data_IF_847028285741
#
_entry.id   IF_847028285741
#
_cell.length_a   1.000
_cell.length_b   1.000
_cell.length_c   1.000
_cell.angle_alpha   90.00
_cell.angle_beta   90.00
_cell.angle_gamma   90.00
#
_symmetry.space_group_name_H-M   'P 1'
#
loop_
_entity.id
_entity.type
_entity.pdbx_description
1 polymer ?
#
# COMPACT_ATOMS: atom_id res chain seq x y z
N UNK A 1 14.02 31.16 -31.48
CA UNK A 1 15.10 30.30 -32.03
C UNK A 1 15.31 29.20 -31.54
N UNK A 2 14.60 28.18 -31.21
CA UNK A 2 14.67 27.11 -30.39
C UNK A 2 15.78 26.16 -30.61
N UNK A 3 16.81 25.97 -30.06
CA UNK A 3 17.95 24.65 -30.20
C UNK A 3 17.47 24.03 -29.75
N UNK A 4 17.53 22.41 -30.41
CA UNK A 4 17.47 21.25 -29.34
C UNK A 4 18.53 20.93 -28.70
N UNK A 5 18.36 20.66 -27.31
CA UNK A 5 19.22 20.08 -26.32
C UNK A 5 20.25 19.14 -27.43
N UNK A 6 20.98 19.63 -27.71
CA UNK A 6 22.48 18.48 -27.91
C UNK A 6 22.61 17.85 -26.76
N UNK A 7 23.00 16.66 -26.50
CA UNK A 7 22.65 15.21 -25.77
C UNK A 7 22.52 14.03 -25.73
N UNK A 8 23.75 13.02 -26.23
CA UNK A 8 23.48 11.92 -26.23
C UNK A 8 23.05 11.31 -25.03
N UNK A 9 21.14 10.97 -24.87
CA UNK A 9 21.10 10.14 -23.68
C UNK A 9 21.60 8.58 -23.79
N UNK A 10 22.61 8.36 -23.03
CA UNK A 10 22.85 7.43 -22.73
C UNK A 10 22.52 6.28 -22.18
N UNK A 11 21.47 5.54 -21.90
CA UNK A 11 20.89 4.64 -21.85
C UNK A 11 21.43 3.66 -20.92
N UNK A 12 21.38 3.32 -19.77
CA UNK A 12 21.88 2.34 -19.05
C UNK A 12 21.22 0.96 -19.52
N UNK A 13 22.10 0.30 -19.91
CA UNK A 13 21.21 -1.33 -20.55
C UNK A 13 20.65 -2.16 -19.04
N UNK A 14 19.15 -2.90 -19.31
CA UNK A 14 18.75 -3.74 -18.78
C UNK A 14 17.85 -3.28 -17.44
N UNK A 15 17.37 -1.90 -17.13
CA UNK A 15 16.45 -1.79 -16.28
C UNK A 15 15.15 -0.83 -16.97
N UNK A 16 14.41 -1.37 -15.97
CA UNK A 16 12.89 0.03 -16.39
C UNK A 16 13.59 1.34 -16.92
N UNK A 17 14.68 2.25 -15.82
CA UNK A 17 14.75 3.09 -16.46
C UNK A 17 15.62 3.43 -17.97
N UNK A 18 15.78 2.09 -18.40
CA UNK A 18 16.16 2.16 -20.53
C UNK A 18 14.91 2.66 -21.50
N UNK A 19 13.30 1.92 -20.64
CA UNK A 19 12.60 1.74 -21.41
C UNK A 19 12.10 3.89 -21.08
N UNK A 20 12.09 3.86 -20.14
CA UNK A 20 11.71 5.26 -19.91
C UNK A 20 12.63 6.26 -20.80
N UNK A 21 14.10 5.58 -21.26
CA UNK A 21 14.67 6.99 -21.94
C UNK A 21 14.85 6.46 -23.17
N UNK A 22 14.14 5.33 -23.42
CA UNK A 22 13.55 5.44 -24.73
C UNK A 22 11.85 5.67 -25.10
N UNK A 23 11.33 6.14 -24.29
CA UNK A 23 10.02 7.05 -24.76
C UNK A 23 10.30 7.93 -24.53
N UNK A 24 11.13 8.68 -23.62
CA UNK A 24 11.50 10.52 -23.57
C UNK A 24 12.64 10.53 -24.53
N UNK A 25 13.37 9.84 -25.05
CA UNK A 25 14.16 9.97 -26.63
C UNK A 25 12.88 9.80 -28.20
N UNK A 26 12.07 8.99 -27.92
CA UNK A 26 10.88 9.06 -28.93
C UNK A 26 10.35 10.59 -28.77
N UNK A 27 9.79 11.09 -27.68
CA UNK A 27 9.26 12.37 -27.73
C UNK A 27 9.98 13.56 -28.01
N UNK A 28 11.60 13.66 -27.97
CA UNK A 28 12.59 14.60 -28.20
C UNK A 28 13.08 14.20 -29.74
N UNK A 29 12.53 13.32 -30.24
CA UNK A 29 13.28 13.25 -31.95
C UNK A 29 13.06 14.20 -32.90
N UNK A 30 13.86 14.57 -33.47
CA UNK A 30 14.28 15.63 -34.51
C UNK A 30 13.11 15.90 -35.24
N UNK A 31 12.83 14.93 -36.57
CA UNK A 31 11.81 14.61 -37.14
C UNK A 31 10.55 14.59 -36.20
N UNK A 32 9.26 15.29 -36.59
CA UNK A 32 8.33 15.58 -35.56
C UNK A 32 7.30 14.08 -36.07
N UNK A 33 7.42 13.50 -37.06
CA UNK A 33 6.55 12.33 -37.56
C UNK A 33 7.14 11.20 -36.57
N UNK A 34 8.19 10.83 -36.20
CA UNK A 34 9.21 10.10 -35.00
C UNK A 34 8.72 10.54 -33.70
N UNK A 35 8.08 11.86 -33.23
CA UNK A 35 7.45 11.69 -31.97
C UNK A 35 6.10 11.63 -31.51
N UNK A 36 6.02 11.23 -30.36
CA UNK A 36 4.80 10.92 -29.79
C UNK A 36 3.73 11.51 -30.46
N UNK A 37 2.84 11.26 -30.83
CA UNK A 37 1.75 12.34 -31.76
C UNK A 37 0.49 13.10 -31.18
N UNK A 38 0.29 12.73 -29.84
CA UNK A 38 -0.76 12.84 -28.93
C UNK A 38 0.13 12.69 -27.36
N UNK A 39 -0.83 13.63 -26.14
CA UNK A 39 -0.26 13.51 -25.12
C UNK A 39 -0.90 11.88 -24.77
N UNK A 40 -2.35 11.00 -25.36
CA UNK A 40 -2.87 10.04 -24.93
C UNK A 40 -1.88 8.62 -25.79
N UNK A 41 -1.26 9.01 -26.28
CA UNK A 41 -0.07 8.23 -26.75
C UNK A 41 1.12 8.09 -25.72
N UNK A 42 1.07 9.02 -25.33
CA UNK A 42 2.40 9.11 -23.83
C UNK A 42 2.21 8.50 -22.87
N UNK A 43 0.91 8.85 -22.72
CA UNK A 43 -0.08 8.19 -21.16
C UNK A 43 0.29 6.44 -21.44
N UNK A 44 -0.67 6.18 -22.39
CA UNK A 44 -0.42 4.60 -23.22
C UNK A 44 1.11 4.34 -23.04
N UNK A 45 2.12 4.76 -23.37
CA UNK A 45 3.18 4.11 -23.00
C UNK A 45 3.60 4.25 -21.37
N UNK A 46 3.22 5.05 -21.11
CA UNK A 46 3.94 4.97 -19.64
C UNK A 46 2.80 4.00 -18.68
N UNK A 47 1.23 3.97 -18.59
CA UNK A 47 1.05 3.02 -18.24
C UNK A 47 1.33 1.62 -18.40
N UNK A 48 1.79 1.23 -19.99
CA UNK A 48 2.20 0.03 -20.12
C UNK A 48 3.79 0.01 -19.77
N UNK A 49 4.55 0.56 -19.26
CA UNK A 49 5.93 1.02 -18.62
C UNK A 49 5.85 0.61 -17.11
N UNK A 50 4.59 1.34 -16.21
CA UNK A 50 4.05 0.82 -15.36
C UNK A 50 3.92 -0.27 -14.95
N UNK A 51 2.84 -0.56 -15.87
CA UNK A 51 2.57 -2.27 -15.48
C UNK A 51 3.43 -3.31 -15.77
N UNK A 52 5.01 -3.29 -16.62
CA UNK A 52 5.56 -3.68 -16.91
C UNK A 52 6.85 -3.95 -15.69
N UNK A 53 6.81 -2.61 -15.37
CA UNK A 53 7.85 -2.33 -13.38
C UNK A 53 7.10 -3.24 -12.73
N UNK A 54 5.77 -3.30 -12.59
CA UNK A 54 4.87 -4.08 -10.88
C UNK A 54 5.48 -5.41 -12.05
N UNK A 55 4.95 -6.01 -12.82
CA UNK A 55 4.64 -7.38 -13.69
C UNK A 55 6.71 -8.00 -13.39
N UNK A 56 7.77 -7.08 -13.52
CA UNK A 56 9.01 -7.58 -13.59
C UNK A 56 9.77 -7.07 -11.87
N UNK A 57 9.17 -6.45 -11.59
CA UNK A 57 9.68 -6.29 -9.67
C UNK A 57 8.54 -7.66 -9.48
N UNK A 58 9.43 -8.79 -9.19
CA UNK A 58 8.69 -10.18 -8.59
C UNK A 58 8.94 -9.21 -6.66
N UNK A 59 8.33 -8.63 -6.48
CA UNK A 59 8.36 -8.08 -5.12
C UNK A 59 7.11 -8.90 -4.35
N UNK A 60 7.20 -10.02 -3.47
CA UNK A 60 6.46 -10.26 -2.90
C UNK A 60 6.12 -9.61 -2.36
N UNK A 61 4.30 -9.90 -2.01
CA UNK A 61 3.56 -8.59 -1.29
C UNK A 61 3.34 -9.13 -0.37
N UNK A 62 3.81 -8.27 0.40
CA UNK A 62 4.33 -8.48 2.12
C UNK A 62 2.50 -8.30 2.60
N UNK A 63 2.16 -9.07 3.02
CA UNK A 63 1.64 -8.56 4.12
C UNK A 63 1.25 -8.18 5.89
N UNK A 64 0.60 -7.98 6.32
CA UNK A 64 1.24 -7.26 7.92
C UNK A 64 -0.02 -7.37 8.48
N UNK A 65 -0.34 -7.81 9.50
CA UNK A 65 -1.66 -8.06 10.66
C UNK A 65 -0.98 -6.75 11.71
N UNK A 66 -2.26 -5.80 12.15
CA UNK A 66 -1.82 -5.00 13.13
C UNK A 66 -3.03 -5.22 13.80
N UNK A 67 -2.55 -6.07 15.23
CA UNK A 67 -3.88 -6.23 16.51
C UNK A 67 -2.90 -5.79 17.42
N UNK A 68 -4.43 -5.77 18.74
CA UNK A 68 -3.78 -5.56 19.86
C UNK A 68 -4.57 -6.13 21.03
N UNK A 69 -3.73 -6.30 22.16
CA UNK A 69 -4.37 -6.38 23.48
C UNK A 69 -5.74 -6.21 23.79
N UNK A 70 -6.87 -5.12 23.60
CA UNK A 70 -7.63 -4.68 24.34
C UNK A 70 -8.32 -3.55 23.09
N UNK A 71 -9.54 -2.84 23.22
CA UNK A 71 -9.88 -2.04 22.36
C UNK A 71 -9.06 -0.69 22.86
N UNK A 72 -9.30 0.39 21.55
CA UNK A 72 -8.16 2.03 22.34
C UNK A 72 -7.12 1.65 22.50
N UNK A 73 -6.41 0.61 22.02
CA UNK A 73 -4.56 0.78 22.63
C UNK A 73 -4.27 1.35 21.21
N UNK A 74 -4.53 1.68 20.26
CA UNK A 74 -4.16 2.17 19.42
C UNK A 74 -4.13 1.71 18.29
N UNK A 75 -4.47 0.36 17.88
CA UNK A 75 -4.18 -0.42 16.64
C UNK A 75 -3.95 0.10 15.48
N UNK A 76 -5.37 1.23 15.01
CA UNK A 76 -5.72 1.72 14.20
C UNK A 76 -4.91 2.85 13.70
N UNK A 77 -4.32 3.53 14.73
CA UNK A 77 -3.26 4.96 14.88
C UNK A 77 -1.82 4.23 14.65
N UNK A 78 -1.43 2.94 14.99
CA UNK A 78 -0.41 2.61 14.64
C UNK A 78 -0.37 2.34 12.82
N UNK A 79 -1.08 1.65 12.86
CA UNK A 79 -1.45 1.04 11.20
C UNK A 79 -1.39 2.02 10.43
N UNK A 80 -2.02 2.92 10.47
CA UNK A 80 -2.01 4.44 10.02
C UNK A 80 -1.40 4.80 10.17
N UNK A 81 -0.07 5.36 11.05
CA UNK A 81 1.43 5.41 11.14
C UNK A 81 2.01 4.96 9.99
N UNK A 82 2.06 3.53 10.07
CA UNK A 82 3.20 2.50 9.36
C UNK A 82 2.70 2.78 8.05
N UNK A 83 1.61 2.48 7.57
CA UNK A 83 0.93 2.87 6.08
C UNK A 83 1.59 4.64 5.43
N UNK A 84 1.64 5.12 6.18
CA UNK A 84 1.79 6.62 5.82
C UNK A 84 3.27 6.42 5.95
N UNK A 85 4.06 6.43 6.78
CA UNK A 85 5.58 5.72 6.99
C UNK A 85 6.18 5.22 5.20
N UNK A 86 5.56 3.96 5.63
CA UNK A 86 5.91 3.25 4.19
C UNK A 86 5.78 3.78 3.08
N UNK A 87 4.65 4.94 2.67
CA UNK A 87 4.20 5.72 1.56
C UNK A 87 5.71 6.69 1.19
N UNK A 88 5.97 7.20 2.72
CA UNK A 88 7.11 8.18 2.30
C UNK A 88 8.06 7.60 2.24
N UNK A 89 8.26 6.55 2.53
CA UNK A 89 9.37 5.56 1.47
C UNK A 89 9.48 5.19 0.06
N UNK A 90 8.75 5.56 -0.01
CA UNK A 90 8.10 5.20 -2.04
C UNK A 90 7.30 3.72 -2.01
N UNK A 91 7.16 3.01 -0.64
CA UNK A 91 6.49 1.59 -0.92
C UNK A 91 4.96 1.83 -1.44
N UNK A 92 4.27 1.27 -2.49
CA UNK A 92 2.68 1.02 -2.32
C UNK A 92 2.18 0.43 -1.70
N UNK A 93 1.28 0.84 -0.73
CA UNK A 93 0.81 0.15 1.16
C UNK A 93 -0.77 0.76 0.79
N UNK A 94 -1.01 -0.60 0.79
CA UNK A 94 -2.72 -0.02 0.94
C UNK A 94 -3.29 -0.57 2.34
N UNK A 95 -4.07 0.09 3.22
CA UNK A 95 -4.01 -0.04 4.51
C UNK A 95 -5.71 -0.38 4.55
N UNK A 96 -5.97 -1.84 4.96
CA UNK A 96 -7.24 -2.55 4.61
C UNK A 96 -7.54 -2.96 6.13
N UNK A 97 -9.18 -2.31 6.29
CA UNK A 97 -9.96 -2.32 7.65
C UNK A 97 -10.37 -3.82 7.77
N UNK A 98 -9.56 -4.75 9.02
CA UNK A 98 -10.11 -6.30 9.30
C UNK A 98 -11.31 -6.28 9.78
N UNK A 99 -11.00 -5.19 10.82
CA UNK A 99 -12.27 -4.95 12.01
C UNK A 99 -13.56 -4.46 11.70
N UNK A 100 -14.27 -4.69 12.42
CA UNK A 100 -15.97 -3.53 13.08
C UNK A 100 -15.96 -2.40 13.17
N UNK A 101 -14.83 -1.18 13.59
CA UNK A 101 -15.27 -0.41 13.71
C UNK A 101 -15.57 0.84 12.80
N UNK A 102 -15.06 0.24 11.61
CA UNK A 102 -16.23 1.55 10.43
C UNK A 102 -14.99 2.72 10.14
N UNK A 103 -14.18 2.59 10.91
CA UNK A 103 -12.88 3.93 10.81
C UNK A 103 -12.63 4.84 9.44
N UNK A 104 -12.64 3.66 8.17
CA UNK A 104 -12.23 4.67 7.10
C UNK A 104 -13.84 4.86 6.86
N UNK A 105 -15.06 4.52 6.59
CA UNK A 105 -16.18 4.81 6.14
C UNK A 105 -15.86 6.72 7.14
N UNK A 106 -15.90 6.85 8.39
CA UNK A 106 -16.36 8.07 9.33
C UNK A 106 -15.17 8.78 8.53
N UNK A 107 -14.18 8.63 8.52
CA UNK A 107 -13.06 9.09 7.82
C UNK A 107 -13.32 9.57 6.44
N UNK A 108 -13.56 8.97 5.74
CA UNK A 108 -14.15 9.34 4.28
C UNK A 108 -15.65 10.08 4.31
N UNK A 109 -15.98 9.53 4.99
CA UNK A 109 -17.25 10.73 5.02
C UNK A 109 -17.18 12.04 5.46
N UNK A 110 -16.27 12.52 6.45
CA UNK A 110 -15.47 13.41 7.09
C UNK A 110 -15.21 14.18 6.13
N UNK A 111 -14.13 13.92 5.46
CA UNK A 111 -13.52 14.19 4.43
C UNK A 111 -14.34 14.32 2.63
N UNK A 112 -15.31 14.08 2.65
CA UNK A 112 -16.10 13.84 1.97
C UNK A 112 -15.33 13.09 0.63
N UNK A 113 -14.93 11.90 0.86
CA UNK A 113 -14.21 10.96 -0.15
C UNK A 113 -15.40 9.88 -0.73
N UNK A 114 -14.71 10.34 -1.95
CA UNK A 114 -15.50 8.88 -2.80
C UNK A 114 -14.81 7.60 -3.17
N UNK A 115 -15.28 6.02 -3.11
CA UNK A 115 -14.33 5.55 -3.64
C UNK A 115 -14.10 5.30 -5.09
N UNK A 116 -12.95 4.38 -4.80
CA UNK A 116 -12.86 4.22 -6.48
C UNK A 116 -13.90 2.92 -6.54
N UNK A 117 -13.44 2.13 -8.23
CA UNK A 117 -14.11 1.25 -8.01
C UNK A 117 -13.50 -0.31 -7.92
N UNK A 118 -12.83 -0.32 -7.45
CA UNK A 118 -12.43 -1.21 -6.24
C UNK A 118 -12.34 -0.86 -4.52
N UNK A 119 -13.43 0.00 -4.47
CA UNK A 119 -13.74 0.28 -2.74
C UNK A 119 -12.94 1.04 -2.07
N UNK A 120 -11.34 1.46 -2.95
CA UNK A 120 -9.96 2.31 -1.95
C UNK A 120 -10.50 3.31 -2.03
N UNK A 121 -10.34 4.07 -1.27
CA UNK A 121 -10.71 5.65 -0.74
C UNK A 121 -8.74 6.24 -0.54
N UNK A 122 -8.48 7.15 -1.02
CA UNK A 122 -7.78 8.02 -1.35
C UNK A 122 -7.88 9.21 -0.50
N UNK A 123 -6.52 9.04 0.79
CA UNK A 123 -6.71 10.20 1.34
C UNK A 123 -5.47 11.08 1.77
N UNK A 124 -4.47 11.81 1.18
CA UNK A 124 -3.12 12.23 1.13
C UNK A 124 -2.19 11.35 0.79
N UNK A 125 -2.79 10.70 -0.39
CA UNK A 125 -1.92 9.06 -1.22
C UNK A 125 -2.22 8.36 -0.42
N UNK A 126 -2.79 8.02 0.82
CA UNK A 126 -3.11 6.86 1.41
C UNK A 126 -4.11 6.06 0.84
N UNK A 127 -3.95 4.75 0.40
CA UNK A 127 -4.88 4.44 0.04
C UNK A 127 -5.59 3.71 1.23
N UNK A 128 -6.76 3.70 1.31
CA UNK A 128 -7.65 2.72 2.53
C UNK A 128 -8.73 2.08 2.13
N UNK A 129 -8.94 1.24 2.28
CA UNK A 129 -10.00 0.30 2.24
C UNK A 129 -10.79 -0.42 3.80
N UNK A 130 -11.82 -0.12 3.54
CA UNK A 130 -13.19 -0.69 4.45
C UNK A 130 -13.66 -1.83 4.64
N UNK A 131 -13.62 -2.20 5.25
CA UNK A 131 -14.35 -3.82 5.98
C UNK A 131 -15.76 -3.76 4.45
N UNK A 132 -15.56 -4.36 3.75
CA UNK A 132 -16.69 -4.98 2.81
C UNK A 132 -17.15 -6.14 3.61
N UNK A 133 -18.64 -6.53 3.46
CA UNK A 133 -18.85 -7.95 3.56
C UNK A 133 -18.53 -8.54 2.53
N UNK A 134 -18.78 -10.01 2.95
CA UNK A 134 -17.85 -11.45 2.29
C UNK A 134 -18.60 -11.46 0.69
N UNK A 135 -19.73 -11.12 0.42
CA UNK A 135 -20.73 -11.01 -0.92
C UNK A 135 -19.95 -9.77 -1.94
N UNK A 136 -18.79 -8.91 -1.43
CA UNK A 136 -18.76 -7.94 -2.15
C UNK A 136 -17.42 -8.55 -2.89
N UNK A 137 -17.30 -8.78 -3.96
CA UNK A 137 -16.05 -8.64 -4.73
C UNK A 137 -15.42 -8.17 -5.14
N UNK A 138 -14.79 -7.03 -4.46
CA UNK A 138 -13.52 -6.20 -5.60
C UNK A 138 -12.71 -6.56 -5.58
N UNK A 139 -12.25 -6.59 -7.41
CA UNK A 139 -10.72 -6.76 -7.53
C UNK A 139 -9.87 -5.69 -6.92
N UNK A 140 -8.57 -6.30 -6.24
CA UNK A 140 -8.12 -5.22 -5.46
C UNK A 140 -6.28 -5.11 -6.71
N UNK A 141 -6.19 -3.68 -6.50
CA UNK A 141 -5.24 -3.31 -7.37
C UNK A 141 -3.38 -3.89 -6.87
N UNK A 142 -2.60 -3.94 -7.27
CA UNK A 142 -1.58 -4.64 -6.62
C UNK A 142 -0.89 -3.67 -6.10
N UNK A 143 -0.49 -3.87 -4.61
CA UNK A 143 0.24 -2.71 -3.72
C UNK A 143 1.80 -4.21 -3.50
N UNK A 144 2.30 -3.38 -3.36
CA UNK A 144 3.76 -3.74 -2.39
C UNK A 144 3.60 -4.49 -0.77
N UNK A 145 3.09 -3.67 -0.01
CA UNK A 145 2.46 -4.07 0.93
C UNK A 145 0.87 -3.72 1.11
N UNK A 146 0.28 -5.07 1.97
CA UNK A 146 -1.30 -4.79 2.70
C UNK A 146 -0.86 -5.05 3.93
N UNK A 147 -1.68 -3.96 5.26
CA UNK A 147 -1.09 -3.75 6.09
C UNK A 147 -3.09 -4.03 6.47
N UNK A 148 -3.61 -5.37 7.19
CA UNK A 148 -4.46 -5.51 7.75
C UNK A 148 -4.68 -5.13 9.40
N UNK A 149 -5.50 -3.90 9.82
CA UNK A 149 -5.89 -3.83 10.62
C UNK A 149 -7.17 -4.41 11.45
N UNK A 150 -6.61 -5.41 12.07
CA UNK A 150 -7.64 -6.68 12.65
C UNK A 150 -8.09 -5.78 14.27
N UNK A 151 -7.46 -4.92 14.28
CA UNK A 151 -8.25 -4.34 15.89
C UNK A 151 -7.79 -5.29 16.59
N UNK A 152 -8.73 -5.70 17.94
CA UNK A 152 -8.66 -7.02 18.78
C UNK A 152 -9.48 -8.11 18.22
N UNK A 153 -9.05 -8.64 16.96
CA UNK A 153 -9.49 -9.62 16.24
C UNK A 153 -8.43 -10.70 16.38
N UNK A 154 -7.68 -11.22 17.18
CA UNK A 154 -6.86 -11.96 17.16
C UNK A 154 -7.25 -13.08 16.70
N UNK A 155 -8.00 -14.10 16.53
CA UNK A 155 -8.83 -15.20 15.49
C UNK A 155 -8.23 -14.41 14.07
N UNK A 156 -8.63 -13.42 13.67
CA UNK A 156 -8.31 -13.36 12.14
C UNK A 156 -6.91 -13.36 12.00
N UNK A 157 -6.32 -12.94 13.02
CA UNK A 157 -4.54 -12.59 12.74
C UNK A 157 -4.19 -13.97 12.52
N UNK A 158 -5.05 -15.27 13.61
CA UNK A 158 -4.51 -16.52 13.33
C UNK A 158 -4.96 -17.25 12.05
N UNK A 159 -5.96 -16.83 11.81
CA UNK A 159 -6.90 -17.77 10.05
C UNK A 159 -5.66 -16.94 9.01
N UNK A 160 -5.36 -15.86 8.72
CA UNK A 160 -4.96 -14.89 8.17
C UNK A 160 -3.56 -15.56 7.86
N UNK A 161 -2.73 -15.63 6.71
CA UNK A 161 -1.81 -15.46 6.15
C UNK A 161 -1.04 -14.28 6.13
N UNK A 162 0.16 -13.84 7.41
CA UNK A 162 0.70 -13.11 7.60
C UNK A 162 2.23 -12.92 7.57
N UNK A 163 2.95 -12.38 6.75
CA UNK A 163 4.67 -12.28 6.45
C UNK A 163 4.75 -11.52 8.28
N UNK A 164 4.54 -10.68 8.64
CA UNK A 164 4.54 -9.71 9.97
C UNK A 164 3.42 -9.96 10.64
N UNK A 165 3.49 -9.68 12.28
CA UNK A 165 2.65 -9.61 13.11
C UNK A 165 2.69 -7.85 13.83
N UNK A 166 2.33 -7.18 13.48
CA UNK A 166 2.41 -5.92 14.87
C UNK A 166 1.23 -5.85 15.74
N UNK A 167 1.68 -6.68 16.82
CA UNK A 167 0.90 -6.45 18.15
C UNK A 167 0.97 -5.41 19.10
N UNK A 168 0.02 -4.22 19.07
CA UNK A 168 0.02 -3.41 20.04
C UNK A 168 -0.36 -3.67 21.61
N UNK A 169 0.27 -3.52 22.52
CA UNK A 169 0.16 -3.84 24.09
C UNK A 169 0.31 -2.60 25.21
N UNK A 170 -0.20 -2.89 26.04
CA UNK A 170 0.04 -1.50 27.23
C UNK A 170 0.85 -3.07 28.28
N UNK A 171 1.35 -1.48 28.62
CA UNK A 171 2.26 -2.34 30.15
C UNK A 171 2.05 -1.45 31.66
N UNK A 172 0.74 -0.77 31.45
CA UNK A 172 0.33 -0.50 32.65
C UNK A 172 -0.43 -1.42 33.20
N UNK A 173 -0.51 -1.49 34.93
CA UNK A 173 -0.65 -2.42 35.78
C UNK A 173 -1.70 -2.95 35.18
N UNK A 174 -2.81 -2.59 34.91
CA UNK A 174 -4.24 -2.56 34.55
C UNK A 174 -4.55 -3.25 33.36
N UNK A 175 -3.28 -3.21 32.38
CA UNK A 175 -3.33 -3.76 31.02
C UNK A 175 -2.19 -4.65 30.59
N UNK A 176 -1.53 -5.07 31.62
CA UNK A 176 -0.80 -6.01 31.65
C UNK A 176 -1.38 -7.39 31.64
N UNK A 177 -2.71 -7.84 32.27
CA UNK A 177 -3.23 -9.07 32.41
C UNK A 177 -3.35 -9.24 30.66
N UNK A 178 -4.35 -8.64 30.25
CA UNK A 178 -4.67 -8.18 28.92
C UNK A 178 -3.74 -8.61 27.52
N UNK A 179 -2.67 -7.70 28.24
CA UNK A 179 -1.45 -8.18 27.08
C UNK A 179 -0.71 -9.14 26.86
N UNK A 180 -0.39 -9.97 28.09
CA UNK A 180 -0.22 -10.79 28.36
C UNK A 180 -1.07 -12.64 28.14
N UNK A 181 -2.41 -12.37 27.94
CA UNK A 181 -3.54 -13.17 27.27
C UNK A 181 -3.22 -13.21 25.86
N UNK A 182 -3.55 -12.32 25.34
CA UNK A 182 -3.08 -11.91 23.86
C UNK A 182 -1.89 -12.70 23.34
N UNK A 183 -0.37 -12.04 24.08
CA UNK A 183 0.74 -12.74 23.39
C UNK A 183 0.46 -14.05 23.81
N UNK A 184 -0.07 -14.94 24.95
CA UNK A 184 -0.11 -16.59 24.85
C UNK A 184 -1.18 -17.19 23.79
N UNK A 185 -2.08 -16.32 23.33
CA UNK A 185 -3.29 -16.43 22.25
C UNK A 185 -2.31 -16.66 21.18
N UNK A 186 -1.80 -15.59 20.84
CA UNK A 186 -0.88 -15.62 19.35
C UNK A 186 -0.01 -16.71 19.55
N UNK A 187 0.98 -17.47 20.39
CA UNK A 187 1.78 -18.24 20.75
C UNK A 187 3.19 -17.84 20.06
N UNK A 188 3.40 -18.28 19.21
CA UNK A 188 4.76 -18.09 19.11
C UNK A 188 4.87 -18.20 17.70
N UNK A 189 3.72 -17.36 16.99
CA UNK A 189 3.46 -17.12 15.69
C UNK A 189 4.88 -16.35 14.84
N UNK A 190 5.44 -17.03 13.70
CA UNK A 190 6.43 -16.74 12.79
C UNK A 190 6.07 -15.44 12.30
N UNK A 191 6.56 -14.27 12.72
CA UNK A 191 6.79 -12.93 12.37
C UNK A 191 6.22 -12.14 13.55
N UNK A 192 5.87 -12.73 14.54
CA UNK A 192 5.62 -11.70 15.96
C UNK A 192 6.03 -10.76 15.95
N UNK A 193 6.38 -9.06 15.80
CA UNK A 193 6.30 -8.18 16.56
C UNK A 193 6.01 -7.46 17.82
N UNK A 194 6.40 -7.28 18.85
CA UNK A 194 5.53 -6.58 19.73
C UNK A 194 5.97 -5.21 20.01
N UNK A 195 4.87 -4.03 19.74
CA UNK A 195 5.20 -3.03 20.12
C UNK A 195 4.26 -2.50 21.48
N UNK A 196 5.52 -2.11 22.51
CA UNK A 196 5.22 -1.21 24.00
C UNK A 196 4.60 0.31 23.59
#
# INVERSE_FOLDING_TARGET
TGHAPEGEIKAGQGSCRGDLYILMGRCLRTEKKERCQSVREVLEALEKLEARIFAERHIPLLRIAAAGSRSGIGVTHTALGAVRYLRQKGVSCLYREQNDTGAVRRLASWYGLAPDEHGIYYMDGLALKPRYSDVVQLEQPVFEVILDDCGTGLQTVLEGEYDLILFVCGLQPWEKEDSLRAIRFLGAEEGLQILL
#
